data_IF_688943223301
#
_entry.id   IF_688943223301
#
_cell.length_a   1.000
_cell.length_b   1.000
_cell.length_c   1.000
_cell.angle_alpha   90.00
_cell.angle_beta   90.00
_cell.angle_gamma   90.00
#
_symmetry.space_group_name_H-M   'P 1'
#
loop_
_entity.id
_entity.type
_entity.pdbx_description
1 polymer ?
#
# COMPACT_ATOMS: atom_id res chain seq x y z
N UNK A 1 10.17 -14.22 11.88
CA UNK A 1 8.64 -14.67 11.30
C UNK A 1 7.72 -13.72 11.78
N UNK A 2 6.69 -13.15 10.86
CA UNK A 2 5.52 -12.26 10.69
C UNK A 2 4.44 -12.84 11.51
N UNK A 3 3.09 -12.63 12.25
CA UNK A 3 2.20 -13.14 12.78
C UNK A 3 1.25 -12.48 11.60
N UNK A 4 0.26 -13.67 11.95
CA UNK A 4 -0.83 -13.53 10.76
C UNK A 4 -1.68 -12.05 11.10
N UNK A 5 -2.21 -11.77 12.51
CA UNK A 5 -2.69 -10.30 12.44
C UNK A 5 -1.79 -9.56 12.29
N UNK A 6 -0.21 -9.20 12.37
CA UNK A 6 0.48 -8.43 11.74
C UNK A 6 0.44 -8.47 9.90
N UNK A 7 0.28 -9.52 9.41
CA UNK A 7 -0.03 -9.48 8.06
C UNK A 7 -1.20 -8.98 7.94
N UNK A 8 -2.23 -8.85 8.09
CA UNK A 8 -3.56 -8.60 8.13
C UNK A 8 -3.96 -7.28 8.28
N UNK A 9 -3.03 -6.41 9.32
CA UNK A 9 -3.25 -4.71 9.42
C UNK A 9 -2.06 -4.59 8.44
N UNK A 10 -0.68 -5.12 7.78
CA UNK A 10 -0.29 -4.42 6.82
C UNK A 10 -0.91 -4.24 5.45
N UNK A 11 -1.86 -5.60 5.34
CA UNK A 11 -2.56 -5.72 4.10
C UNK A 11 -3.42 -4.60 4.09
N UNK A 12 -4.03 -4.15 4.89
CA UNK A 12 -5.06 -3.01 5.27
C UNK A 12 -4.33 -1.61 5.12
N UNK A 13 -3.30 -1.59 5.69
CA UNK A 13 -2.21 -0.21 6.02
C UNK A 13 -1.87 0.06 4.25
N UNK A 14 -1.39 -0.70 3.56
CA UNK A 14 -0.43 -0.25 2.37
C UNK A 14 -1.19 -0.78 1.18
N UNK A 15 -2.28 -1.67 1.13
CA UNK A 15 -2.88 -2.63 0.13
C UNK A 15 -2.18 -3.62 -0.31
N UNK A 16 -2.94 -4.30 -1.43
CA UNK A 16 -2.18 -5.29 -2.28
C UNK A 16 -1.00 -6.01 -2.74
N UNK A 17 -0.87 -4.57 -2.78
CA UNK A 17 0.97 -3.91 -3.56
C UNK A 17 2.06 -3.91 -2.72
N UNK A 18 2.23 -5.13 -2.73
CA UNK A 18 3.67 -5.84 -1.75
C UNK A 18 4.56 -4.60 -2.25
N UNK A 19 5.02 -3.61 -3.36
CA UNK A 19 5.72 -3.01 -3.55
C UNK A 19 5.42 -1.05 -2.86
N UNK A 20 4.09 -1.03 -2.39
CA UNK A 20 4.12 -0.02 -1.57
C UNK A 20 4.65 -0.51 -0.08
N UNK A 21 4.81 -1.51 0.20
CA UNK A 21 4.80 -1.73 1.53
C UNK A 21 6.49 -1.40 2.09
N UNK A 22 7.32 -0.67 3.54
CA UNK A 22 8.59 -0.95 3.49
C UNK A 22 9.31 -1.71 3.19
N UNK A 23 10.59 -1.39 3.31
CA UNK A 23 11.18 -2.20 2.43
C UNK A 23 11.60 -3.79 3.19
N UNK A 24 11.70 -3.02 4.76
CA UNK A 24 12.23 -3.89 5.91
C UNK A 24 11.03 -5.48 6.03
N UNK A 25 9.98 -4.86 5.78
CA UNK A 25 8.43 -5.26 5.99
C UNK A 25 8.03 -6.35 4.73
N UNK A 26 8.69 -5.49 3.25
CA UNK A 26 8.57 -6.41 2.24
C UNK A 26 9.05 -7.72 2.13
N UNK A 27 10.19 -7.83 2.41
CA UNK A 27 10.95 -8.93 2.37
C UNK A 27 10.39 -9.89 3.15
N UNK A 28 10.27 -9.45 4.85
CA UNK A 28 9.41 -10.47 5.57
C UNK A 28 8.10 -11.23 4.97
N UNK A 29 7.05 -10.41 4.24
CA UNK A 29 6.13 -10.69 3.47
C UNK A 29 6.21 -11.21 2.99
N UNK A 30 6.79 -11.29 1.71
CA UNK A 30 7.08 -11.47 0.27
C UNK A 30 7.37 -13.18 0.86
N UNK A 31 8.38 -13.36 1.42
CA UNK A 31 9.28 -15.60 2.22
C UNK A 31 7.66 -15.61 3.12
N UNK A 32 6.73 -15.22 3.58
CA UNK A 32 6.09 -15.63 4.66
C UNK A 32 4.86 -15.97 3.80
N UNK A 33 3.85 -15.01 2.62
CA UNK A 33 2.98 -14.55 1.99
C UNK A 33 2.25 -16.09 1.14
N UNK A 34 3.12 -16.64 0.72
CA UNK A 34 2.81 -17.85 -0.44
C UNK A 34 2.82 -18.97 0.82
N UNK A 35 3.25 -19.17 2.29
CA UNK A 35 2.66 -19.97 3.17
C UNK A 35 1.86 -19.79 3.55
N UNK A 36 1.27 -18.63 3.67
CA UNK A 36 0.28 -17.89 4.66
C UNK A 36 -0.87 -18.01 3.83
N UNK A 37 -1.17 -17.50 2.00
CA UNK A 37 -2.17 -18.04 1.11
C UNK A 37 -2.64 -19.26 1.23
N UNK A 38 -1.58 -20.36 1.56
CA UNK A 38 -2.28 -21.81 1.67
C UNK A 38 -2.33 -22.60 2.51
N UNK A 39 -2.32 -21.94 3.82
CA UNK A 39 -2.70 -22.17 5.15
C UNK A 39 -3.94 -21.72 6.12
N UNK A 40 -4.08 -19.97 5.28
CA UNK A 40 -5.38 -19.45 5.88
C UNK A 40 -6.33 -18.97 4.62
N UNK A 41 -7.15 -19.78 4.60
CA UNK A 41 -8.21 -19.06 3.01
C UNK A 41 -8.99 -17.85 3.33
N UNK A 42 -8.74 -17.62 4.64
CA UNK A 42 -9.31 -16.05 4.97
C UNK A 42 -8.56 -14.82 4.75
N UNK A 43 -7.32 -15.31 4.26
CA UNK A 43 -6.24 -13.98 4.22
C UNK A 43 -6.48 -14.07 2.41
N UNK A 44 -6.66 -15.04 1.89
CA UNK A 44 -6.74 -14.84 -0.02
C UNK A 44 -8.10 -14.10 0.31
N UNK A 45 -9.12 -14.01 1.02
CA UNK A 45 -10.49 -12.95 0.77
C UNK A 45 -10.34 -11.75 1.09
N UNK A 46 -9.36 -11.57 2.55
CA UNK A 46 -8.86 -9.98 2.59
C UNK A 46 -7.65 -9.21 1.40
N UNK A 47 -6.95 -10.43 0.71
CA UNK A 47 -5.98 -9.61 -0.03
C UNK A 47 -6.64 -9.59 -2.00
N UNK A 48 -8.00 -10.08 -1.52
CA UNK A 48 -8.78 -9.92 -3.22
C UNK A 48 -9.90 -8.88 -2.92
N UNK A 49 -10.43 -8.32 -1.32
CA UNK A 49 -11.11 -7.04 -1.49
C UNK A 49 -9.73 -6.52 -1.46
N UNK A 50 -8.75 -5.98 -0.39
CA UNK A 50 -7.79 -4.99 -0.83
C UNK A 50 -7.20 -4.75 -2.76
N UNK A 51 -7.26 -5.80 -3.36
CA UNK A 51 -6.87 -5.88 -4.46
C UNK A 51 -8.08 -5.29 -5.63
N UNK A 52 -9.16 -5.51 -5.24
CA UNK A 52 -9.98 -5.22 -5.54
C UNK A 52 -10.60 -3.64 -5.77
N UNK A 53 -10.33 -3.22 -4.05
CA UNK A 53 -10.16 -1.62 -3.86
C UNK A 53 -8.72 -1.01 -4.65
N UNK A 54 -7.60 -1.66 -4.68
CA UNK A 54 -6.61 -1.29 -5.52
C UNK A 54 -6.81 -0.83 -6.83
N UNK A 55 -6.99 -1.72 -7.72
CA UNK A 55 -8.07 -1.59 -8.86
C UNK A 55 -8.94 -0.70 -9.09
N UNK A 56 -9.91 -0.55 -8.35
CA UNK A 56 -10.87 0.54 -7.94
C UNK A 56 -9.90 1.82 -8.23
N UNK A 57 -9.17 1.90 -6.95
CA UNK A 57 -8.36 3.40 -7.12
C UNK A 57 -7.23 3.73 -8.26
N UNK A 58 -6.50 3.06 -8.71
CA UNK A 58 -5.87 3.00 -9.70
C UNK A 58 -6.64 3.35 -11.20
N UNK A 59 -8.25 2.95 -11.47
CA UNK A 59 -8.68 3.50 -12.57
C UNK A 59 -9.51 4.64 -12.54
N UNK A 60 -9.94 5.24 -11.04
CA UNK A 60 -9.78 6.72 -10.57
C UNK A 60 -8.75 6.92 -10.90
N UNK A 61 -7.71 6.84 -10.42
CA UNK A 61 -6.20 7.63 -10.44
C UNK A 61 -6.22 9.01 -11.57
N UNK A 62 -6.25 10.06 -11.16
CA UNK A 62 -5.82 11.15 -12.02
C UNK A 62 -4.54 11.00 -12.32
N UNK A 63 -4.17 11.11 -13.45
CA UNK A 63 -2.57 10.97 -13.79
C UNK A 63 -2.31 12.52 -13.55
N UNK A 64 -1.15 12.85 -12.60
CA UNK A 64 -1.06 14.41 -12.51
C UNK A 64 -0.04 14.76 -13.48
N UNK A 65 -0.57 14.92 -14.75
CA UNK A 65 0.82 15.51 -15.33
C UNK A 65 0.85 17.50 -15.09
N UNK A 66 0.54 17.35 -14.16
CA UNK A 66 0.30 18.86 -13.77
C UNK A 66 1.97 18.58 -12.78
N UNK A 67 3.11 18.85 -13.22
CA UNK A 67 3.89 19.09 -12.31
C UNK A 67 4.10 20.07 -11.86
N UNK A 68 3.87 21.32 -12.43
CA UNK A 68 3.38 22.34 -12.19
C UNK A 68 2.73 22.87 -10.58
N UNK A 69 1.66 21.83 -11.13
CA UNK A 69 0.73 21.83 -9.43
C UNK A 69 1.42 21.00 -8.68
N UNK A 70 2.03 20.05 -8.42
CA UNK A 70 2.79 19.63 -7.30
C UNK A 70 3.90 20.69 -6.54
N UNK A 71 4.84 21.17 -8.08
CA UNK A 71 5.54 21.89 -7.58
C UNK A 71 5.24 23.30 -6.62
N UNK A 72 3.88 24.05 -6.66
CA UNK A 72 3.24 24.98 -6.33
C UNK A 72 2.80 24.56 -5.06
N UNK A 73 2.34 22.91 -4.77
CA UNK A 73 2.03 22.40 -3.51
C UNK A 73 3.20 21.69 -2.19
N UNK A 74 4.11 21.43 -3.22
CA UNK A 74 5.68 22.03 -2.23
C UNK A 74 5.94 22.74 -2.14
N UNK A 75 6.00 24.43 -2.90
CA UNK A 75 6.34 25.20 -2.73
C UNK A 75 5.84 26.09 -1.36
N UNK A 76 4.28 25.86 -1.49
CA UNK A 76 3.79 26.29 -0.75
C UNK A 76 3.55 25.67 0.76
N UNK A 77 3.29 24.51 0.47
CA UNK A 77 3.68 23.47 2.03
C UNK A 77 5.37 23.86 2.29
N UNK A 78 6.08 24.33 2.35
CA UNK A 78 7.28 24.43 2.94
C UNK A 78 7.15 25.89 3.19
N UNK A 79 6.42 27.32 2.68
CA UNK A 79 6.42 28.06 3.01
C UNK A 79 5.70 28.14 3.95
N UNK A 80 4.19 27.27 4.39
CA UNK A 80 3.52 27.69 5.80
C UNK A 80 4.36 26.98 7.07
N UNK A 81 5.67 26.25 6.45
CA UNK A 81 6.46 25.41 7.79
C UNK A 81 7.12 26.48 8.40
N UNK A 82 7.67 27.57 7.41
CA UNK A 82 8.57 28.49 8.10
C UNK A 82 8.11 29.88 8.36
N UNK A 83 6.89 29.89 9.00
CA UNK A 83 6.14 30.81 9.71
C UNK A 83 5.87 30.33 10.95
#
# INVERSE_FOLDING_TARGET
MMTPERFKVLVASYGSDLKRWPKDLNDSAVQDSAMRLAQEPEMSLIINNESALDNLLSKHSVLTNNSALADVIFANAFNSLMV
#
